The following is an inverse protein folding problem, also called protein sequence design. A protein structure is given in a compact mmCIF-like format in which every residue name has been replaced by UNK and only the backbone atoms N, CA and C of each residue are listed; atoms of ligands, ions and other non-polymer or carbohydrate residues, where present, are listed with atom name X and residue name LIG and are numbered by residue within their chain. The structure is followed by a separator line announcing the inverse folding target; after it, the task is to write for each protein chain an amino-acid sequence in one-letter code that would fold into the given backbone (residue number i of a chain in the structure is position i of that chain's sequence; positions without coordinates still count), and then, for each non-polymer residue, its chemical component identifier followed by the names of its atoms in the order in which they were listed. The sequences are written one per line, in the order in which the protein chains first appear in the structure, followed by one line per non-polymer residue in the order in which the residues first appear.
data_IF_913893993944
#
_entry.id   IF_913893993944
#
_cell.length_a   1.000
_cell.length_b   1.000
_cell.length_c   1.000
_cell.angle_alpha   90.00
_cell.angle_beta   90.00
_cell.angle_gamma   90.00
#
_symmetry.space_group_name_H-M   'P 1'
#
loop_
_entity.id
_entity.type
_entity.pdbx_description
1 polymer ?
#
# COMPACT_ATOMS: atom_id res chain seq x y z
N UNK A 1 -0.89 40.01 -16.15
CA UNK A 1 -1.25 38.20 -15.60
C UNK A 1 0.36 38.03 -15.07
N UNK A 2 0.61 38.22 -13.74
CA UNK A 2 1.47 37.83 -12.81
C UNK A 2 1.65 35.80 -13.55
N UNK A 3 2.52 35.08 -13.67
CA UNK A 3 2.64 33.94 -13.43
C UNK A 3 2.29 33.20 -12.41
N UNK A 4 1.40 32.48 -11.92
CA UNK A 4 1.38 31.95 -10.64
C UNK A 4 2.48 30.53 -10.38
N UNK A 5 3.39 31.20 -9.71
CA UNK A 5 4.37 29.93 -9.46
C UNK A 5 3.69 29.00 -8.62
N UNK A 6 3.61 27.80 -9.10
CA UNK A 6 3.51 26.63 -8.20
C UNK A 6 4.26 26.88 -5.92
N UNK A 7 2.82 27.17 -5.77
CA UNK A 7 3.63 26.85 -3.92
C UNK A 7 4.67 26.17 -3.72
N UNK A 8 5.49 26.48 -3.74
CA UNK A 8 7.12 25.33 -3.44
C UNK A 8 6.41 24.61 -1.76
N UNK A 9 6.30 23.30 -2.55
CA UNK A 9 5.89 22.26 -1.54
C UNK A 9 6.40 22.32 0.32
N UNK A 10 5.64 22.95 1.10
CA UNK A 10 6.55 22.72 2.39
C UNK A 10 7.10 21.21 2.50
N UNK A 11 8.21 21.40 3.20
CA UNK A 11 9.22 20.09 3.73
C UNK A 11 8.51 19.11 4.30
N UNK A 12 8.57 17.59 4.14
CA UNK A 12 7.54 17.25 5.61
C UNK A 12 8.74 17.31 6.71
N UNK A 13 7.36 16.83 7.50
CA UNK A 13 8.23 17.23 9.40
C UNK A 13 9.31 16.31 9.66
N UNK A 14 10.46 16.37 10.24
CA UNK A 14 11.55 15.83 10.23
C UNK A 14 11.87 13.99 11.04
N UNK A 15 10.38 13.84 11.42
CA UNK A 15 10.29 12.18 11.17
C UNK A 15 10.15 11.59 9.95
N UNK A 16 10.47 12.20 8.88
CA UNK A 16 10.55 11.49 7.53
C UNK A 16 11.86 11.25 7.25
N UNK A 17 13.07 12.08 7.75
CA UNK A 17 14.13 12.13 7.55
C UNK A 17 14.67 11.02 7.56
N UNK A 18 14.43 9.76 8.52
CA UNK A 18 15.17 8.32 7.71
C UNK A 18 14.80 7.49 6.57
N UNK A 19 13.21 8.10 6.48
CA UNK A 19 13.13 7.17 5.10
C UNK A 19 13.61 7.97 3.97
N UNK A 20 13.50 9.27 3.90
CA UNK A 20 13.81 10.07 2.99
C UNK A 20 15.76 9.93 2.54
N UNK A 21 16.33 9.82 3.64
CA UNK A 21 17.60 9.40 3.60
C UNK A 21 17.83 8.16 2.60
N UNK A 22 16.92 7.67 2.96
CA UNK A 22 17.18 5.80 2.03
C UNK A 22 16.43 6.50 0.15
N UNK A 23 15.55 7.40 0.55
CA UNK A 23 15.15 7.29 -0.90
C UNK A 23 15.33 8.16 -2.10
N UNK A 24 16.57 9.26 -1.34
CA UNK A 24 17.51 10.08 -2.16
C UNK A 24 18.18 9.30 -2.53
N UNK A 25 18.70 8.20 -2.90
CA UNK A 25 19.47 7.71 -3.57
C UNK A 25 18.03 7.11 -5.43
N UNK A 26 17.21 7.76 -5.04
CA UNK A 26 16.73 7.94 -6.93
C UNK A 26 15.90 9.53 -6.18
N UNK A 27 16.53 10.32 -6.79
CA UNK A 27 16.01 11.98 -6.46
C UNK A 27 14.76 12.12 -7.72
N UNK A 28 14.64 11.22 -8.73
CA UNK A 28 13.82 11.57 -9.43
C UNK A 28 12.15 11.06 -9.01
N UNK A 29 12.28 10.12 -8.15
CA UNK A 29 11.26 9.46 -7.24
C UNK A 29 10.97 10.61 -5.86
N UNK A 30 12.15 10.78 -5.24
CA UNK A 30 12.19 11.39 -4.21
C UNK A 30 11.29 12.79 -4.28
N UNK A 31 10.66 13.74 -5.19
CA UNK A 31 9.68 14.50 -5.80
C UNK A 31 8.82 13.83 -5.40
N UNK A 32 8.46 13.29 -6.63
CA UNK A 32 7.08 12.80 -6.25
C UNK A 32 6.73 12.22 -4.82
N UNK A 33 7.29 11.20 -4.69
CA UNK A 33 7.16 10.60 -3.23
C UNK A 33 7.00 11.60 -2.24
N UNK A 34 7.83 13.16 -2.10
CA UNK A 34 7.53 14.18 -1.02
C UNK A 34 5.78 14.92 -0.90
N UNK A 35 5.88 14.89 -2.22
CA UNK A 35 4.58 15.79 -2.71
C UNK A 35 3.11 14.70 -2.75
N UNK A 36 3.49 13.33 -2.90
CA UNK A 36 2.22 12.75 -2.50
C UNK A 36 2.21 12.51 -0.89
N UNK A 37 3.23 12.53 -0.52
CA UNK A 37 3.11 12.23 0.73
C UNK A 37 2.85 13.38 2.21
N UNK A 38 2.82 14.19 1.23
CA UNK A 38 1.60 16.24 1.74
C UNK A 38 1.17 16.30 1.53
N UNK A 39 0.53 15.97 0.24
CA UNK A 39 -0.55 15.78 0.28
C UNK A 39 -1.69 15.08 1.05
N UNK A 40 -1.55 13.98 0.97
CA UNK A 40 -1.80 12.66 1.90
C UNK A 40 -2.34 13.30 3.40
N UNK A 41 -1.04 13.40 3.83
CA UNK A 41 -0.82 13.66 5.44
C UNK A 41 -0.89 15.86 5.82
N UNK A 42 -0.93 16.01 4.97
CA UNK A 42 -0.74 17.44 5.64
C UNK A 42 -1.56 18.29 4.77
N UNK A 43 -1.76 17.67 3.69
CA UNK A 43 -2.78 18.79 2.27
C UNK A 43 -4.22 18.52 2.99
N UNK A 44 -4.78 19.83 1.94
CA UNK A 44 -6.25 19.93 2.17
C UNK A 44 -6.97 18.50 1.24
N UNK A 45 -8.14 17.97 2.56
CA UNK A 45 -8.51 17.33 2.05
C UNK A 45 -10.27 16.68 2.95
N UNK A 46 -10.98 15.98 2.73
CA UNK A 46 -12.04 15.37 3.75
C UNK A 46 -11.62 15.26 5.03
N UNK A 47 -10.54 14.42 5.21
CA UNK A 47 -10.02 13.85 6.47
C UNK A 47 -9.30 15.27 7.27
N UNK A 48 -9.23 15.12 8.61
CA UNK A 48 -8.44 15.95 9.46
C UNK A 48 -7.07 15.48 9.35
N UNK A 49 -6.40 16.36 9.39
CA UNK A 49 -4.84 15.91 9.51
C UNK A 49 -4.14 14.55 10.53
N UNK A 50 -4.70 15.00 12.04
CA UNK A 50 -4.78 13.89 12.99
C UNK A 50 -5.91 12.31 12.58
N UNK A 51 -6.67 12.96 11.82
CA UNK A 51 -7.15 11.60 11.30
C UNK A 51 -6.81 10.73 10.50
N UNK A 52 -6.21 11.47 10.34
CA UNK A 52 -5.19 10.53 8.51
C UNK A 52 -3.86 10.13 9.35
N UNK A 53 -3.13 10.49 10.23
CA UNK A 53 -2.34 9.85 10.96
C UNK A 53 -2.78 9.09 11.93
N UNK A 54 -3.65 8.89 12.45
CA UNK A 54 -4.70 7.57 13.20
C UNK A 54 -5.04 6.29 11.80
N UNK A 55 -5.40 6.95 10.94
CA UNK A 55 -5.52 5.73 9.62
C UNK A 55 -4.38 5.06 9.76
N UNK A 56 -3.45 5.32 9.11
CA UNK A 56 -2.24 5.68 8.86
C UNK A 56 -1.50 4.79 9.79
N UNK A 57 -1.60 5.16 11.42
CA UNK A 57 -0.98 4.08 12.48
C UNK A 57 -1.55 2.78 12.32
N UNK A 58 -2.75 2.65 12.09
CA UNK A 58 -3.80 1.70 12.13
C UNK A 58 -3.48 0.49 10.87
N UNK A 59 -3.24 1.27 9.78
CA UNK A 59 -2.71 0.35 8.57
C UNK A 59 -1.18 -0.12 9.01
N UNK A 60 0.01 0.52 9.41
CA UNK A 60 0.88 0.13 9.99
C UNK A 60 0.91 -1.11 10.90
N UNK A 61 0.53 -0.97 11.71
CA UNK A 61 -0.20 -1.89 12.73
C UNK A 61 -0.67 -2.94 12.48
N UNK A 62 -1.00 -3.14 11.23
CA UNK A 62 -1.25 -4.38 10.46
C UNK A 62 -0.20 -5.43 10.09
N UNK A 63 0.77 -4.46 9.68
CA UNK A 63 2.13 -4.98 9.10
C UNK A 63 3.48 -5.02 10.48
N UNK A 64 2.66 -4.63 11.41
CA UNK A 64 4.06 -4.87 12.74
C UNK A 64 4.89 -3.93 12.45
N UNK A 65 5.26 -2.53 12.07
CA UNK A 65 5.78 -1.57 11.24
C UNK A 65 6.04 -1.12 12.59
N UNK A 66 7.01 -1.05 13.63
CA UNK A 66 7.58 -0.50 14.43
C UNK A 66 7.65 1.08 14.08
N UNK A 67 8.99 1.36 13.33
CA UNK A 67 8.85 2.02 12.89
C UNK A 67 8.07 3.39 12.07
N UNK A 68 7.31 2.95 11.63
CA UNK A 68 6.02 3.45 10.99
C UNK A 68 4.66 3.57 12.04
N UNK A 69 4.69 3.04 12.84
CA UNK A 69 3.70 3.19 14.20
C UNK A 69 4.20 4.62 14.92
N UNK A 70 5.55 4.27 15.21
CA UNK A 70 5.92 5.42 16.64
C UNK A 70 5.52 6.44 15.47
N UNK A 71 6.20 6.76 13.97
CA UNK A 71 6.07 7.82 13.24
C UNK A 71 4.31 8.48 13.51
N UNK A 72 3.88 7.76 13.14
CA UNK A 72 2.03 8.52 13.31
C UNK A 72 1.85 8.53 14.68
N UNK A 73 2.65 7.60 15.19
CA UNK A 73 1.80 8.12 16.67
C UNK A 73 2.32 9.61 17.15
N UNK A 74 3.53 10.17 17.23
CA UNK A 74 4.47 11.01 16.85
C UNK A 74 3.67 12.12 16.11
N UNK A 75 3.12 12.11 15.16
CA UNK A 75 2.61 13.16 14.03
C UNK A 75 1.00 13.35 14.61
N UNK A 76 0.35 12.15 15.15
CA UNK A 76 -0.99 12.43 15.42
C UNK A 76 -0.83 12.60 16.57
N UNK A 77 -0.05 12.99 17.57
CA UNK A 77 0.08 13.74 18.38
C UNK A 77 0.70 15.07 18.10
N UNK A 78 1.35 15.82 17.27
CA UNK A 78 1.63 16.54 16.64
C UNK A 78 0.78 17.92 16.31
N UNK A 79 -0.13 17.02 15.81
CA UNK A 79 -1.57 17.70 14.52
C UNK A 79 -2.50 17.90 16.02
N UNK A 80 -2.42 17.79 17.04
CA UNK A 80 -3.28 17.61 18.66
C UNK A 80 -4.99 16.73 17.97
N UNK A 81 -4.04 15.63 17.97
CA UNK A 81 -4.76 14.51 18.15
C UNK A 81 -5.04 13.82 19.39
N UNK A 82 -6.37 13.42 19.61
CA UNK A 82 -6.66 12.89 21.19
C UNK A 82 -6.43 12.04 21.86
N UNK A 83 -5.46 12.07 22.85
CA UNK A 83 -4.00 11.24 23.21
C UNK A 83 -4.85 9.98 23.63
N UNK A 84 -6.37 9.52 24.20
CA UNK A 84 -6.71 8.77 24.41
C UNK A 84 -7.25 7.64 23.46
N UNK A 85 -7.01 8.15 22.08
CA UNK A 85 -7.15 7.50 21.18
C UNK A 85 -5.86 6.04 20.63
N UNK A 86 -4.66 6.76 21.52
CA UNK A 86 -3.30 6.04 21.42
C UNK A 86 -3.40 5.00 22.98
N UNK A 87 -4.66 4.86 23.80
CA UNK A 87 -4.78 3.92 24.23
C UNK A 87 -5.26 1.85 23.48
N UNK A 88 -5.76 2.42 22.24
CA UNK A 88 -6.19 1.98 20.60
C UNK A 88 -7.39 2.13 20.57
N UNK A 89 -7.35 1.24 19.25
CA UNK A 89 -8.99 1.53 18.71
C UNK A 89 -10.29 1.70 19.21
N UNK A 90 -10.62 0.45 20.51
CA UNK A 90 -11.46 0.56 21.16
C UNK A 90 -11.53 1.57 21.90
N UNK A 91 -10.78 2.46 22.51
CA UNK A 91 -10.49 3.57 22.89
C UNK A 91 -11.00 4.89 21.92
N UNK A 92 -10.99 4.69 20.90
CA UNK A 92 -11.44 5.78 19.88
C UNK A 92 -12.92 6.10 19.73
N UNK A 93 -13.20 7.62 19.85
CA UNK A 93 -14.56 7.78 20.10
C UNK A 93 -15.55 8.05 18.77
N UNK A 94 -14.66 7.93 18.23
CA UNK A 94 -15.06 7.77 16.50
C UNK A 94 -15.29 6.60 15.30
N UNK A 95 -16.67 5.78 15.44
CA UNK A 95 -16.92 4.57 14.96
C UNK A 95 -16.61 4.13 13.55
N UNK A 96 -16.76 5.42 12.83
CA UNK A 96 -16.06 5.38 11.12
C UNK A 96 -14.79 4.92 11.37
N UNK A 97 -13.81 5.21 12.34
CA UNK A 97 -12.35 4.49 12.51
C UNK A 97 -12.28 2.75 12.73
N UNK A 98 -13.43 2.20 13.19
CA UNK A 98 -13.54 0.67 13.34
C UNK A 98 -13.94 0.35 12.11
N UNK A 99 -14.66 0.68 11.11
CA UNK A 99 -14.95 0.28 9.84
C UNK A 99 -14.13 0.35 8.68
N UNK A 100 -13.26 1.73 9.00
CA UNK A 100 -12.23 1.63 8.12
C UNK A 100 -11.20 0.75 8.80
N UNK A 101 -10.78 -0.07 9.95
CA UNK A 101 -9.89 -1.16 10.30
C UNK A 101 -10.48 -2.41 9.65
N UNK A 102 -11.79 -2.53 9.32
CA UNK A 102 -12.32 -3.76 8.63
C UNK A 102 -11.83 -3.66 7.04
N UNK A 103 -11.90 -2.66 6.77
CA UNK A 103 -11.45 -2.27 5.59
C UNK A 103 -10.01 -2.95 4.92
N UNK A 104 -9.47 -2.08 6.05
CA UNK A 104 -7.77 -1.94 6.05
C UNK A 104 -7.76 -3.36 6.41
N UNK A 105 -8.02 -4.04 7.11
CA UNK A 105 -7.85 -5.68 7.40
C UNK A 105 -7.83 -6.71 6.12
N UNK A 106 -8.44 -5.93 5.00
CA UNK A 106 -9.28 -6.71 3.46
C UNK A 106 -7.93 -6.38 3.20
N UNK A 107 -8.05 -4.73 2.86
CA UNK A 107 -6.98 -4.22 1.78
C UNK A 107 -5.37 -4.92 2.07
N UNK A 108 -5.02 -4.71 3.18
CA UNK A 108 -3.64 -4.57 3.67
C UNK A 108 -3.07 -6.18 3.41
N UNK A 109 -3.96 -7.35 3.05
CA UNK A 109 -3.76 -8.57 3.01
C UNK A 109 -4.18 -9.72 1.89
N UNK A 110 -5.68 -9.68 2.03
CA UNK A 110 -6.38 -10.08 0.71
C UNK A 110 -7.32 -9.40 0.34
N UNK A 111 -6.62 -8.69 -0.69
CA UNK A 111 -7.88 -7.21 -1.45
C UNK A 111 -9.04 -7.58 -2.38
N UNK A 112 -8.78 -9.15 -2.52
CA UNK A 112 -9.61 -9.98 -3.70
C UNK A 112 -10.51 -10.25 -3.04
N UNK A 113 -10.69 -10.16 -1.43
CA UNK A 113 -12.17 -10.74 -0.66
C UNK A 113 -12.24 -9.18 -0.17
N UNK A 114 -12.20 -8.12 -1.05
CA UNK A 114 -13.08 -6.63 -0.42
C UNK A 114 -14.33 -6.82 -1.28
N UNK A 115 -15.60 -6.49 -0.84
CA UNK A 115 -16.40 -6.57 -1.67
C UNK A 115 -17.69 -5.40 -1.30
N UNK A 116 -18.23 -5.39 -2.26
CA UNK A 116 -19.34 -3.95 -2.03
C UNK A 116 -19.98 -3.57 -0.86
N UNK A 117 -20.20 -4.98 0.09
CA UNK A 117 -20.71 -4.80 1.72
C UNK A 117 -19.91 -4.17 2.09
N UNK A 118 -18.71 -4.54 2.29
CA UNK A 118 -17.76 -3.92 2.84
C UNK A 118 -17.73 -2.48 2.78
N UNK A 119 -17.97 -1.59 1.77
CA UNK A 119 -18.22 -0.91 2.19
C UNK A 119 -19.29 -0.12 2.43
N UNK A 120 -20.43 -0.76 2.76
CA UNK A 120 -21.46 0.01 3.74
C UNK A 120 -21.37 -0.15 4.88
N UNK A 121 -21.26 1.25 5.99
CA UNK A 121 -21.58 1.64 6.93
C UNK A 121 -22.51 0.59 7.60
N UNK A 122 -21.90 -0.03 8.48
CA UNK A 122 -23.11 -0.87 9.14
C UNK A 122 -23.86 -0.22 10.51
N UNK A 123 -24.67 -0.07 10.57
CA UNK A 123 -25.75 0.53 12.01
C UNK A 123 -25.41 0.03 13.16
N UNK A 124 -24.42 -0.48 13.62
CA UNK A 124 -24.02 -0.86 14.92
C UNK A 124 -25.24 -2.23 14.97
N UNK A 125 -24.04 -3.39 15.61
CA UNK A 125 -23.72 -3.87 17.26
C UNK A 125 -22.74 -4.24 17.09
N UNK A 126 -21.79 -3.90 17.79
CA UNK A 126 -20.82 -4.17 18.35
C UNK A 126 -20.20 -5.17 18.84
N UNK A 127 -20.07 -6.40 18.53
CA UNK A 127 -19.65 -7.85 18.34
C UNK A 127 -18.17 -7.37 19.04
N UNK A 128 -18.35 -8.34 20.64
CA UNK A 128 -17.00 -8.70 20.92
C UNK A 128 -16.21 -9.34 20.21
N UNK A 129 -14.95 -8.46 19.98
CA UNK A 129 -13.98 -9.50 19.71
C UNK A 129 -12.92 -10.06 20.73
N UNK A 130 -12.93 -11.08 20.71
CA UNK A 130 -11.77 -11.80 22.50
C UNK A 130 -10.45 -11.28 21.82
N UNK A 131 -9.88 -10.39 23.36
CA UNK A 131 -8.56 -10.00 23.77
C UNK A 131 -7.95 -11.39 23.77
N UNK A 132 -7.71 -11.89 22.71
CA UNK A 132 -6.40 -13.08 23.45
C UNK A 132 -5.37 -12.74 23.82
N UNK A 133 -4.92 -12.67 24.55
CA UNK A 133 -3.14 -12.58 25.60
C UNK A 133 -2.71 -13.20 25.52
N UNK A 134 -2.05 -12.56 24.51
CA UNK A 134 -0.57 -13.03 23.56
C UNK A 134 0.62 -12.42 24.39
N UNK A 135 1.20 -13.28 25.05
CA UNK A 135 2.78 -13.00 25.54
C UNK A 135 3.26 -12.36 24.80
N UNK A 136 3.60 -10.69 25.06
CA UNK A 136 4.66 -10.27 24.25
C UNK A 136 4.39 -8.76 24.22
N UNK A 137 4.82 -7.66 25.35
CA UNK A 137 4.49 -6.47 25.05
C UNK A 137 4.42 -5.60 23.94
N UNK A 138 5.34 -5.97 22.78
CA UNK A 138 5.29 -5.58 21.40
C UNK A 138 4.52 -6.19 20.76
N UNK A 139 4.36 -7.21 20.77
CA UNK A 139 3.17 -7.99 19.68
C UNK A 139 1.61 -6.90 20.55
N UNK A 140 1.51 -6.93 21.54
CA UNK A 140 0.31 -5.75 21.81
C UNK A 140 0.14 -4.59 21.55
N UNK A 141 1.50 -3.88 21.83
CA UNK A 141 1.84 -2.57 20.96
C UNK A 141 1.01 -2.83 19.60
N UNK A 142 0.53 -3.21 19.07
CA UNK A 142 -0.04 -3.41 16.96
C UNK A 142 -1.22 -3.64 17.69
N UNK A 143 -1.38 -4.46 18.11
CA UNK A 143 -3.45 -5.33 18.27
C UNK A 143 -3.66 -4.14 19.23
N UNK A 144 -3.49 -2.82 19.62
CA UNK A 144 -4.18 -1.75 19.94
C UNK A 144 -5.24 -1.59 19.27
N UNK A 145 -4.24 -0.87 18.08
CA UNK A 145 -5.01 -0.18 17.09
C UNK A 145 -5.29 -1.14 16.01
N UNK A 146 -5.67 -2.50 15.82
CA UNK A 146 -6.73 -3.41 14.61
C UNK A 146 -7.04 -4.59 15.36
N UNK A 147 -8.27 -4.67 15.06
CA UNK A 147 -8.80 -5.85 15.03
C UNK A 147 -7.95 -7.12 14.22
N UNK A 148 -7.98 -8.46 15.10
CA UNK A 148 -7.36 -9.64 14.49
C UNK A 148 -6.64 -9.51 13.62
N UNK A 149 -5.29 -9.07 14.30
CA UNK A 149 -4.05 -9.04 13.79
C UNK A 149 -3.33 -9.99 13.57
N UNK A 150 -3.93 -11.15 13.51
CA UNK A 150 -3.60 -12.35 13.28
C UNK A 150 -4.00 -13.01 11.17
N UNK A 151 -5.24 -11.73 11.00
CA UNK A 151 -5.39 -12.02 9.47
C UNK A 151 -4.15 -11.08 8.48
N UNK A 152 -4.09 -12.04 7.78
CA UNK A 152 -2.90 -12.14 7.23
C UNK A 152 -3.20 -12.26 5.76
N UNK A 153 -2.02 -11.52 4.75
CA UNK A 153 -1.59 -12.85 3.05
C UNK A 153 -1.79 -14.11 3.44
N UNK A 154 -2.64 -14.65 2.73
CA UNK A 154 -2.89 -16.04 2.48
C UNK A 154 -2.48 -16.36 0.53
N UNK A 155 -1.98 -17.23 -0.06
CA UNK A 155 -1.40 -17.24 -0.96
C UNK A 155 -2.76 -17.34 -2.24
N UNK A 156 -2.95 -16.68 -2.96
CA UNK A 156 -4.16 -16.35 -4.26
C UNK A 156 -4.97 -17.57 -4.47
N UNK A 157 -3.78 -18.13 -5.03
CA UNK A 157 -4.22 -19.70 -5.51
C UNK A 157 -4.11 -20.59 -4.96
N UNK A 158 -4.13 -20.16 -3.43
CA UNK A 158 -5.01 -20.67 -2.41
C UNK A 158 -6.16 -20.86 -1.94
N UNK A 159 -6.43 -19.82 -2.23
CA UNK A 159 -7.93 -19.12 -1.80
C UNK A 159 -8.61 -19.85 -2.55
N UNK A 160 -8.07 -19.52 -3.77
CA UNK A 160 -9.17 -19.69 -5.11
C UNK A 160 -9.25 -21.32 -5.29
N UNK A 161 -9.20 -22.41 -4.42
CA UNK A 161 -9.14 -23.62 -4.14
C UNK A 161 -10.58 -23.90 -3.88
N UNK A 162 -11.45 -22.85 -3.16
CA UNK A 162 -12.69 -22.55 -2.80
C UNK A 162 -13.86 -22.17 -3.81
N UNK A 163 -13.51 -21.95 -4.99
CA UNK A 163 -14.38 -21.76 -6.05
C UNK A 163 -14.53 -20.42 -6.30
N UNK A 164 -14.55 -19.78 -5.28
CA UNK A 164 -15.42 -18.14 -5.12
C UNK A 164 -14.21 -16.35 -5.39
N UNK A 165 -13.25 -17.07 -5.79
CA UNK A 165 -12.40 -16.28 -6.42
C UNK A 165 -11.63 -16.24 -7.44
N UNK A 166 -11.83 -15.00 -8.40
CA UNK A 166 -11.40 -15.38 -9.47
C UNK A 166 -10.41 -14.17 -9.74
N UNK A 167 -9.68 -14.82 -10.70
CA UNK A 167 -8.23 -14.02 -11.44
C UNK A 167 -8.75 -12.68 -11.65
N UNK A 168 -8.54 -11.82 -11.58
CA UNK A 168 -8.47 -10.39 -11.72
C UNK A 168 -8.14 -9.83 -13.66
N UNK A 169 -9.52 -9.91 -13.77
CA UNK A 169 -9.09 -9.71 -15.45
C UNK A 169 -8.50 -7.87 -16.08
N UNK A 170 -7.62 -7.42 -16.09
CA UNK A 170 -6.76 -6.39 -16.34
C UNK A 170 -7.53 -6.03 -18.01
N UNK A 171 -8.49 -6.66 -18.56
CA UNK A 171 -9.17 -6.36 -20.11
C UNK A 171 -10.63 -5.43 -19.32
N UNK A 172 -10.90 -6.13 -18.60
CA UNK A 172 -12.31 -5.45 -17.99
C UNK A 172 -12.22 -4.82 -17.64
N UNK A 173 -11.25 -4.55 -16.33
CA UNK A 173 -10.71 -3.03 -15.43
C UNK A 173 -8.89 -3.15 -15.43
N UNK A 174 -8.93 -1.74 -15.73
CA UNK A 174 -7.62 -1.37 -15.69
C UNK A 174 -7.12 -0.02 -14.56
N UNK A 175 -6.21 0.27 -14.48
CA UNK A 175 -5.66 1.49 -13.79
C UNK A 175 -6.43 2.86 -14.72
N UNK A 176 -5.41 2.30 -15.64
CA UNK A 176 -5.47 3.79 -16.53
C UNK A 176 -6.85 4.50 -16.95
N UNK A 177 -7.86 2.86 -17.19
CA UNK A 177 -9.50 3.29 -17.78
C UNK A 177 -10.24 3.48 -17.03
N UNK A 178 -10.38 2.77 -15.90
CA UNK A 178 -10.92 2.82 -14.64
C UNK A 178 -10.55 3.53 -13.40
N UNK A 179 -9.67 2.97 -12.59
CA UNK A 179 -9.01 3.08 -11.22
C UNK A 179 -8.80 4.57 -11.35
N UNK A 180 -8.04 5.12 -12.09
CA UNK A 180 -7.82 6.76 -12.31
C UNK A 180 -9.53 7.80 -11.82
N UNK A 181 -9.67 7.17 -12.94
CA UNK A 181 -11.43 7.95 -13.33
C UNK A 181 -12.47 8.33 -12.01
N UNK A 182 -12.13 7.00 -11.37
CA UNK A 182 -12.98 6.55 -10.52
C UNK A 182 -12.85 7.66 -9.03
N UNK A 183 -11.41 7.55 -8.69
CA UNK A 183 -10.70 8.44 -8.00
C UNK A 183 -10.55 9.59 -7.99
N UNK A 184 -10.33 10.07 -9.30
CA UNK A 184 -9.90 11.98 -9.80
C UNK A 184 -11.27 12.29 -9.43
N UNK A 185 -12.40 11.75 -9.53
CA UNK A 185 -13.84 12.53 -9.35
C UNK A 185 -14.16 12.85 -7.71
N UNK A 186 -13.36 12.02 -6.73
CA UNK A 186 -12.93 12.09 -5.54
C UNK A 186 -12.16 13.12 -4.91
N UNK A 187 -10.62 12.81 -5.41
CA UNK A 187 -9.88 13.62 -4.75
C UNK A 187 -8.55 13.48 -5.96
N UNK A 188 -8.92 14.49 -7.14
CA UNK A 188 -8.01 14.76 -7.95
C UNK A 188 -6.78 15.07 -7.92
N UNK A 189 -6.30 15.76 -6.98
CA UNK A 189 -4.94 16.40 -6.86
C UNK A 189 -4.09 15.28 -6.05
N UNK A 190 -4.29 14.69 -5.13
CA UNK A 190 -3.97 13.15 -4.91
C UNK A 190 -3.36 12.25 -5.60
N UNK A 191 -4.60 11.54 -6.58
CA UNK A 191 -4.76 10.59 -7.63
C UNK A 191 -3.85 11.16 -9.02
N UNK A 192 -3.55 12.42 -9.47
CA UNK A 192 -2.80 12.40 -10.55
C UNK A 192 -1.41 12.85 -9.52
N UNK A 193 -0.83 12.77 -8.56
CA UNK A 193 0.34 12.21 -7.71
C UNK A 193 0.59 11.42 -7.79
N UNK A 194 -0.10 10.13 -7.24
CA UNK A 194 -0.17 8.20 -7.62
C UNK A 194 -0.17 8.27 -8.92
N UNK A 195 -0.64 8.68 -9.86
CA UNK A 195 -0.77 8.19 -11.70
C UNK A 195 0.64 8.32 -11.82
N UNK A 196 1.44 9.65 -11.63
CA UNK A 196 2.13 9.74 -11.89
C UNK A 196 3.60 9.15 -11.47
N UNK A 197 3.58 8.38 -9.96
CA UNK A 197 4.17 7.76 -9.64
C UNK A 197 4.78 6.44 -10.03
N UNK A 198 3.37 5.66 -10.19
CA UNK A 198 2.89 4.50 -10.79
C UNK A 198 3.51 4.23 -12.51
N UNK A 199 3.62 5.25 -12.85
CA UNK A 199 3.96 5.81 -13.98
C UNK A 199 5.50 5.88 -14.42
N UNK A 200 6.00 6.93 -13.21
CA UNK A 200 7.60 7.15 -12.66
C UNK A 200 8.07 5.59 -12.39
N UNK A 201 7.41 4.72 -11.58
CA UNK A 201 8.67 3.54 -10.95
C UNK A 201 8.38 2.65 -12.00
N UNK A 202 7.40 2.07 -12.84
CA UNK A 202 7.63 1.47 -13.59
C UNK A 202 8.74 2.01 -15.35
N UNK A 203 8.96 3.37 -15.20
CA UNK A 203 9.55 3.76 -16.43
C UNK A 203 11.63 4.21 -15.96
N UNK A 204 11.48 4.02 -14.66
CA UNK A 204 12.67 4.04 -13.68
C UNK A 204 13.73 3.92 -14.23
N UNK A 205 14.71 4.58 -14.90
CA UNK A 205 15.71 3.15 -15.46
C UNK A 205 16.70 4.08 -14.89
N UNK A 206 18.21 3.76 -14.98
CA UNK A 206 19.05 4.23 -14.83
C UNK A 206 21.05 3.43 -16.39
N UNK A 207 19.99 2.47 -16.63
CA UNK A 207 20.37 1.65 -17.70
C UNK A 207 21.65 1.13 -16.71
N UNK A 208 21.62 1.35 -15.53
CA UNK A 208 22.51 0.34 -15.04
C UNK A 208 22.07 -1.14 -14.46
N UNK A 209 22.93 -2.51 -14.48
CA UNK A 209 22.43 -3.47 -13.24
C UNK A 209 23.65 -4.01 -12.76
N UNK A 210 24.38 -3.62 -11.46
CA UNK A 210 24.90 -4.11 -10.73
C UNK A 210 26.55 -3.05 -11.15
N UNK A 211 27.84 -3.86 -11.69
CA UNK A 211 28.66 -3.08 -12.09
C UNK A 211 28.75 -2.81 -13.89
N UNK A 212 27.69 -3.27 -14.41
CA UNK A 212 27.29 -2.60 -15.78
C UNK A 212 26.45 -1.75 -16.00
N UNK A 213 26.95 -1.09 -16.83
CA UNK A 213 26.43 0.50 -17.42
C UNK A 213 25.61 0.07 -19.14
N UNK A 214 24.59 0.61 -19.79
CA UNK A 214 23.77 0.94 -21.40
C UNK A 214 22.93 -0.68 -21.32
N UNK A 215 22.79 -1.35 -20.02
CA UNK A 215 21.44 -2.00 -20.02
C UNK A 215 20.58 -1.74 -19.72
N UNK A 216 19.69 -2.38 -20.96
CA UNK A 216 18.47 -2.35 -20.46
C UNK A 216 17.35 -3.12 -20.04
N UNK A 217 17.13 -3.01 -18.72
CA UNK A 217 16.56 -3.40 -17.72
C UNK A 217 15.08 -3.66 -17.45
N UNK A 218 14.41 -3.40 -18.70
CA UNK A 218 13.14 -3.17 -18.61
C UNK A 218 12.28 -4.55 -18.32
N UNK A 219 12.95 -6.07 -18.74
CA UNK A 219 11.93 -6.95 -18.59
C UNK A 219 12.87 -7.55 -17.39
N UNK A 220 13.23 -7.31 -16.37
CA UNK A 220 13.84 -7.16 -14.99
C UNK A 220 12.70 -6.71 -14.49
N UNK A 221 12.72 -5.17 -14.91
CA UNK A 221 11.74 -4.29 -14.11
C UNK A 221 10.02 -4.95 -14.18
N UNK A 222 9.52 -4.88 -15.71
CA UNK A 222 8.28 -5.86 -15.64
C UNK A 222 8.40 -7.09 -15.02
N UNK A 223 8.97 -7.87 -15.30
CA UNK A 223 8.97 -8.86 -13.94
C UNK A 223 8.93 -8.79 -12.89
N UNK A 224 9.72 -7.97 -12.09
CA UNK A 224 9.47 -7.40 -10.91
C UNK A 224 8.13 -6.52 -10.59
N UNK A 225 7.39 -6.33 -11.17
CA UNK A 225 6.14 -5.89 -11.41
C UNK A 225 5.02 -6.65 -11.48
N UNK A 226 4.58 -7.32 -12.58
CA UNK A 226 3.55 -8.17 -13.08
C UNK A 226 3.71 -9.50 -11.81
N UNK A 227 5.13 -10.07 -11.55
CA UNK A 227 5.03 -11.25 -9.83
C UNK A 227 4.27 -10.67 -9.15
N UNK A 228 4.52 -9.51 -8.88
CA UNK A 228 4.13 -8.98 -7.68
C UNK A 228 2.52 -8.68 -7.60
N UNK A 229 2.15 -8.43 -8.61
CA UNK A 229 0.49 -8.29 -9.34
C UNK A 229 -0.01 -9.38 -9.38
N UNK A 230 0.81 -10.90 -9.72
CA UNK A 230 0.38 -12.11 -9.45
C UNK A 230 0.30 -12.61 -8.06
N UNK A 231 0.93 -12.21 -7.48
CA UNK A 231 0.60 -12.76 -5.99
C UNK A 231 -0.48 -11.97 -5.34
N UNK A 232 -1.19 -10.99 -6.02
CA UNK A 232 -2.57 -10.14 -5.40
C UNK A 232 -3.53 -11.11 -6.17
N UNK A 233 -2.89 -11.87 -7.50
CA UNK A 233 -4.31 -12.63 -8.47
C UNK A 233 -4.63 -11.58 -9.97
N UNK A 234 -3.52 -10.41 -9.62
CA UNK A 234 -3.65 -9.22 -10.64
C UNK A 234 -2.86 -10.21 -11.92
N UNK A 235 -3.64 -10.64 -13.35
CA UNK A 235 -2.76 -11.14 -14.61
C UNK A 235 -2.74 -10.43 -15.78
N UNK A 236 -1.52 -9.68 -16.25
CA UNK A 236 -1.57 -8.88 -17.57
C UNK A 236 -1.90 -10.30 -18.43
N UNK A 237 -3.05 -10.47 -19.52
CA UNK A 237 -2.76 -11.17 -20.54
C UNK A 237 -2.08 -11.01 -21.59
N UNK A 238 -1.62 -10.22 -22.08
CA UNK A 238 -0.74 -9.11 -22.93
C UNK A 238 0.57 -9.47 -22.35
N UNK A 239 1.20 -10.38 -21.44
CA UNK A 239 2.65 -10.50 -20.49
C UNK A 239 2.86 -11.96 -20.55
N UNK A 240 3.77 -12.58 -21.32
CA UNK A 240 4.67 -13.66 -21.36
C UNK A 240 5.09 -14.20 -19.58
N UNK A 241 4.15 -14.48 -18.51
CA UNK A 241 4.83 -15.27 -17.31
C UNK A 241 5.63 -16.12 -17.62
N UNK A 242 6.18 -16.94 -18.32
CA UNK A 242 7.36 -17.41 -18.76
C UNK A 242 8.51 -16.62 -18.78
N UNK A 243 8.53 -15.26 -18.83
CA UNK A 243 9.77 -14.35 -18.72
C UNK A 243 9.98 -13.74 -17.01
N UNK A 244 9.30 -13.99 -16.15
CA UNK A 244 8.87 -14.23 -14.45
C UNK A 244 9.96 -14.79 -13.99
N UNK A 245 9.88 -16.74 -14.66
CA UNK A 245 11.01 -17.25 -14.32
C UNK A 245 12.16 -17.39 -14.98
N UNK A 246 12.31 -16.46 -16.08
CA UNK A 246 13.72 -16.40 -16.31
C UNK A 246 13.97 -15.16 -15.94
N UNK A 247 13.74 -14.56 -15.21
CA UNK A 247 14.06 -13.01 -15.03
C UNK A 247 14.50 -13.23 -13.21
N UNK A 248 13.26 -13.73 -13.01
CA UNK A 248 13.74 -14.13 -11.02
C UNK A 248 13.94 -15.46 -10.57
N UNK A 249 15.22 -15.55 -9.65
CA UNK A 249 15.35 -16.99 -9.17
C UNK A 249 14.28 -17.23 -8.04
N UNK A 250 14.36 -18.25 -7.66
CA UNK A 250 13.58 -18.48 -6.92
C UNK A 250 13.88 -18.01 -5.20
N UNK A 251 14.64 -17.66 -5.33
CA UNK A 251 15.09 -16.97 -4.12
C UNK A 251 14.66 -15.15 -3.95
N UNK A 252 14.60 -14.90 -5.12
CA UNK A 252 14.42 -13.36 -5.47
C UNK A 252 13.04 -13.45 -5.30
N UNK A 253 12.01 -14.22 -6.06
CA UNK A 253 10.81 -14.50 -5.77
C UNK A 253 10.52 -14.95 -4.31
N UNK A 254 10.52 -15.55 -3.42
CA UNK A 254 10.47 -15.85 -1.81
C UNK A 254 10.89 -14.54 -1.40
N UNK A 255 11.98 -13.90 -1.69
CA UNK A 255 11.93 -12.16 -1.28
C UNK A 255 10.86 -11.12 -1.27
N UNK A 256 10.77 -11.01 -2.67
CA UNK A 256 9.58 -10.05 -3.01
C UNK A 256 8.37 -10.62 -2.07
N UNK A 257 7.82 -12.17 -2.18
CA UNK A 257 6.68 -12.26 -1.64
C UNK A 257 7.06 -11.97 -0.46
N UNK A 258 8.03 -12.51 0.41
CA UNK A 258 8.07 -11.92 1.98
C UNK A 258 8.12 -10.73 2.28
N UNK A 259 8.92 -9.51 1.32
CA UNK A 259 8.86 -8.07 1.64
C UNK A 259 7.04 -7.67 1.33
N UNK A 260 6.03 -7.37 0.16
CA UNK A 260 4.92 -7.49 -0.09
C UNK A 260 4.17 -8.25 1.02
N UNK A 261 4.08 -9.47 0.85
CA UNK A 261 2.76 -10.02 1.76
C UNK A 261 2.76 -10.36 3.26
N UNK A 262 4.44 -10.25 4.07
CA UNK A 262 4.64 -10.52 5.20
C UNK A 262 6.06 -9.50 5.43
N UNK A 263 5.99 -8.51 5.67
CA UNK A 263 7.28 -7.50 5.80
C UNK A 263 8.18 -7.90 7.25
N UNK A 264 7.25 -8.16 8.41
CA UNK A 264 7.41 -8.27 9.42
C UNK A 264 8.62 -9.93 9.79
N UNK A 265 8.33 -10.72 8.54
CA UNK A 265 9.49 -11.74 8.58
C UNK A 265 10.58 -11.89 7.38
N UNK A 266 10.85 -10.31 7.42
CA UNK A 266 12.28 -10.03 6.55
C UNK A 266 13.24 -10.54 7.45
N UNK A 267 14.23 -11.08 7.08
CA UNK A 267 15.53 -11.28 7.75
C UNK A 267 16.47 -10.70 7.13
N UNK A 268 17.69 -10.77 8.23
CA UNK A 268 19.37 -10.21 7.40
C UNK A 268 19.58 -11.41 6.39
N UNK A 269 19.50 -12.64 7.01
CA UNK A 269 19.94 -13.59 5.62
C UNK A 269 19.19 -13.32 4.77
N UNK A 270 17.95 -13.40 4.60
CA UNK A 270 17.08 -13.40 3.46
C UNK A 270 17.11 -12.39 2.75
N UNK A 271 17.70 -10.65 2.84
CA UNK A 271 17.99 -9.91 2.32
C UNK A 271 19.00 -10.15 2.30
N UNK A 272 20.16 -10.74 2.20
CA UNK A 272 21.90 -10.83 2.10
C UNK A 272 21.87 -11.68 1.10
N UNK A 273 21.00 -12.71 1.09
CA UNK A 273 20.91 -13.81 -0.06
C UNK A 273 20.65 -13.65 -1.66
N UNK A 274 19.91 -12.58 -1.95
CA UNK A 274 19.35 -11.92 -3.22
C UNK A 274 20.17 -10.99 -3.57
N UNK A 275 20.22 -10.45 -4.91
CA UNK A 275 20.74 -9.42 -5.36
C UNK A 275 22.09 -8.87 -4.85
N UNK A 276 22.93 -10.12 -4.83
CA UNK A 276 23.92 -10.12 -4.64
C UNK A 276 25.38 -8.64 -5.32
N UNK A 277 25.08 -9.12 -6.32
CA UNK A 277 25.83 -8.10 -7.63
C UNK A 277 24.99 -6.47 -7.79
N UNK A 278 23.96 -6.08 -7.11
CA UNK A 278 23.41 -5.24 -7.14
C UNK A 278 23.90 -4.29 -6.39
N UNK A 279 24.08 -2.61 -6.45
CA UNK A 279 24.30 -1.82 -5.65
C UNK A 279 23.46 -1.46 -4.65
N UNK A 280 23.79 -0.66 -3.48
CA UNK A 280 22.71 -0.67 -2.31
C UNK A 280 21.22 0.15 -2.69
N UNK A 281 21.59 1.48 -4.00
CA UNK A 281 20.41 1.60 -4.43
C UNK A 281 19.90 1.30 -5.51
N UNK A 282 20.28 -0.07 -6.16
CA UNK A 282 19.87 -0.63 -7.07
C UNK A 282 18.73 -1.70 -5.88
N UNK A 283 19.21 -2.30 -4.45
CA UNK A 283 18.25 -2.59 -3.64
C UNK A 283 16.80 -2.18 -3.45
N UNK A 284 17.32 -0.52 -3.09
CA UNK A 284 16.60 0.91 -2.72
C UNK A 284 15.25 0.70 -4.03
N UNK A 285 15.63 0.39 -5.23
CA UNK A 285 14.76 0.75 -6.85
C UNK A 285 13.62 -0.63 -6.18
N UNK A 286 14.35 -1.89 -6.02
CA UNK A 286 13.45 -2.67 -6.12
C UNK A 286 12.49 -2.62 -5.18
N UNK A 287 12.81 -1.67 -4.12
CA UNK A 287 11.62 -1.63 -2.67
C UNK A 287 10.73 -1.14 -2.97
N UNK A 288 11.37 0.03 -4.19
CA UNK A 288 10.05 1.25 -4.30
C UNK A 288 9.42 0.80 -5.88
N UNK A 289 9.76 -0.58 -6.52
CA UNK A 289 8.63 -1.12 -7.12
C UNK A 289 7.59 -2.21 -6.43
N UNK A 290 8.31 -2.89 -5.45
CA UNK A 290 7.49 -3.32 -4.29
C UNK A 290 6.70 -2.78 -3.89
N UNK A 291 6.59 -1.36 -2.95
CA UNK A 291 5.87 -0.66 -2.45
C UNK A 291 4.70 -0.09 -3.69
N UNK A 292 5.20 0.11 -4.83
CA UNK A 292 4.13 0.67 -6.09
C UNK A 292 3.23 -0.29 -6.53
N UNK A 293 3.97 -0.82 -6.86
CA UNK A 293 2.77 -2.31 -7.50
C UNK A 293 2.06 -2.54 -6.55
N UNK A 294 2.38 -3.33 -5.20
CA UNK A 294 1.79 -3.73 -4.34
C UNK A 294 0.39 -2.38 -3.79
N UNK A 295 0.72 -1.02 -3.58
CA UNK A 295 -0.18 -0.05 -3.55
C UNK A 295 -0.96 -0.02 -4.85
N UNK A 296 -0.70 -0.25 -5.80
CA UNK A 296 -2.06 -0.11 -7.19
C UNK A 296 -2.49 -1.52 -7.14
N UNK A 297 -2.39 -2.59 -7.21
CA UNK A 297 -2.90 -3.63 -7.00
C UNK A 297 -4.44 -3.68 -5.60
N UNK A 298 -3.07 -2.89 -4.72
CA UNK A 298 -4.62 -2.68 -3.46
C UNK A 298 -5.64 -2.10 -4.28
N UNK A 299 -5.28 -0.95 -4.87
CA UNK A 299 -6.19 0.38 -5.20
C UNK A 299 -7.36 -0.45 -6.29
N UNK A 300 -6.88 -1.20 -7.50
CA UNK A 300 -7.74 -2.22 -8.35
C UNK A 300 -8.55 -3.05 -7.88
N UNK A 301 -8.58 -3.52 -6.66
CA UNK A 301 -9.20 -3.88 -5.77
C UNK A 301 -10.16 -2.89 -5.43
N UNK A 302 -10.10 -2.64 -4.71
CA UNK A 302 -10.55 -0.74 -3.91
C UNK A 302 -12.09 -0.08 -4.99
N UNK A 303 -11.46 0.38 -6.00
CA UNK A 303 -12.09 0.78 -7.16
C UNK A 303 -13.25 0.12 -7.87
N UNK A 304 -12.71 -1.30 -8.02
CA UNK A 304 -13.84 -2.38 -8.89
C UNK A 304 -14.59 -2.33 -8.03
N UNK A 305 -14.48 -2.44 -6.42
CA UNK A 305 -15.46 -2.72 -5.76
C UNK A 305 -16.54 -1.58 -5.33
N UNK A 306 -16.01 -0.56 -5.56
CA UNK A 306 -16.59 0.96 -5.46
C UNK A 306 -17.44 0.80 -6.75
N UNK A 307 -16.97 0.54 -7.83
CA UNK A 307 -17.65 0.96 -9.22
C UNK A 307 -19.07 0.04 -8.84
N UNK A 308 -18.97 -1.75 -8.19
CA UNK A 308 -20.23 -2.45 -8.23
C UNK A 308 -21.13 -2.03 -6.96
N UNK A 309 -20.69 -0.80 -5.60
CA UNK A 309 -21.27 -0.55 -4.88
C UNK A 309 -21.92 0.42 -5.65
N UNK A 310 -21.43 1.31 -6.38
CA UNK A 310 -22.55 2.70 -7.11
C UNK A 310 -22.94 1.64 -7.79
N UNK A 311 -23.14 0.61 -8.57
CA UNK A 311 -24.22 -0.06 -9.63
C UNK A 311 -25.38 -0.46 -8.34
N UNK A 312 -25.28 -1.47 -7.29
CA UNK A 312 -26.05 -1.86 -6.35
C UNK A 312 -26.90 -0.62 -5.84
N UNK A 313 -25.84 0.47 -5.49
CA UNK A 313 -26.90 1.60 -5.04
C UNK A 313 -27.97 2.11 -6.30
N UNK A 314 -27.54 2.47 -7.25
CA UNK A 314 -28.51 2.82 -8.45
C UNK A 314 -29.74 1.77 -8.56
N UNK A 315 -29.47 0.56 -8.39
CA UNK A 315 -30.25 -0.66 -8.87
C UNK A 315 -31.00 -0.78 -7.89
N UNK A 316 -31.10 -0.44 -6.21
CA UNK A 316 -31.62 -0.45 -5.13
C UNK A 316 -32.95 0.92 -5.35
N UNK A 317 -32.18 1.75 -5.57
CA UNK A 317 -33.41 2.91 -5.68
C UNK A 317 -33.93 2.76 -7.00
N UNK A 318 -34.25 2.03 -8.34
CA UNK A 318 -35.50 1.78 -9.28
C UNK A 318 -36.55 0.93 -7.85
#
# INVERSE_FOLDING_TARGET
MTPYAPAAALPLPRVWDPLLEVIQSHPRYEEPFVRCIGQLFYGEGPLRVQERHYVALMAASRHRCSFMVNLFEREFEACGGELGWLKGLAACSQKRMQHLDEMNRLLAHQPWLFVAEDIRVKDGNGGDSPTTAGDGSLLQSFQRFTNNLAFTYVDFYTSTRNDTTKTFNLHEFSWDQHGYMILEEQYQELIAKLDDKFNLTQTLTYKTMGEYTDVDTSSYRMAVWNYIQALFGIRHDDYDYSEVNTMLSKEMKTFIKTVACYPHRVTEALRTSVMTDFKNSEKVHVMLMVMEARLQSELLYFTRTLTNYDRLERTMLC
#
